data_IF_295531841906
#
_entry.id   IF_295531841906
#
_cell.length_a   1.000
_cell.length_b   1.000
_cell.length_c   1.000
_cell.angle_alpha   90.00
_cell.angle_beta   90.00
_cell.angle_gamma   90.00
#
_symmetry.space_group_name_H-M   'P 1'
#
loop_
_entity.id
_entity.type
_entity.pdbx_description
1 polymer ?
#
# COMPACT_ATOMS: atom_id res chain seq x y z
N UNK A 1 43.98 9.60 -91.66
CA UNK A 1 42.21 9.49 -92.13
C UNK A 1 41.40 10.03 -90.64
N UNK A 2 41.13 11.39 -91.22
CA UNK A 2 39.75 11.96 -91.16
C UNK A 2 39.84 12.48 -89.69
N UNK A 3 39.03 13.41 -89.23
CA UNK A 3 38.40 15.03 -89.67
C UNK A 3 38.59 16.01 -88.47
N UNK A 4 38.97 16.69 -88.59
CA UNK A 4 38.69 18.13 -88.28
C UNK A 4 36.92 18.34 -87.15
N UNK A 5 36.98 19.37 -86.73
CA UNK A 5 37.62 20.90 -86.47
C UNK A 5 36.55 21.03 -84.82
N UNK A 6 36.76 22.29 -84.20
CA UNK A 6 36.60 23.76 -84.91
C UNK A 6 37.04 24.81 -83.50
N UNK A 7 37.86 25.90 -84.15
CA UNK A 7 37.53 27.20 -83.18
C UNK A 7 38.19 27.32 -81.76
N UNK A 8 39.52 28.06 -81.44
CA UNK A 8 39.36 29.31 -82.39
C UNK A 8 38.75 30.61 -81.40
N UNK A 9 39.64 31.88 -80.75
CA UNK A 9 40.39 32.66 -80.61
C UNK A 9 41.07 33.32 -79.46
N UNK A 10 42.02 33.35 -78.87
CA UNK A 10 43.17 34.29 -78.97
C UNK A 10 42.65 35.75 -77.74
N UNK A 11 43.92 35.99 -77.20
CA UNK A 11 44.29 37.25 -76.85
C UNK A 11 43.89 38.80 -77.18
N UNK A 12 44.34 39.98 -76.38
CA UNK A 12 45.20 39.81 -75.51
C UNK A 12 44.87 40.41 -73.93
N UNK A 13 45.83 40.92 -73.09
CA UNK A 13 46.13 41.79 -72.25
C UNK A 13 46.62 43.50 -72.73
N UNK A 14 45.99 44.27 -71.90
CA UNK A 14 46.69 45.50 -71.41
C UNK A 14 45.88 46.83 -71.03
N UNK A 15 46.39 47.39 -70.15
CA UNK A 15 45.95 47.70 -68.32
C UNK A 15 45.63 49.00 -67.92
N UNK A 16 45.19 49.21 -66.63
CA UNK A 16 45.26 50.16 -65.71
C UNK A 16 44.08 51.26 -66.01
N UNK A 17 43.93 51.36 -64.60
CA UNK A 17 43.15 52.96 -63.99
C UNK A 17 41.95 53.27 -64.01
N UNK A 18 40.96 53.47 -63.81
CA UNK A 18 41.20 54.45 -61.79
C UNK A 18 39.48 54.17 -61.67
N UNK A 19 39.14 54.28 -60.17
CA UNK A 19 38.15 54.77 -59.56
C UNK A 19 36.91 55.69 -59.92
N UNK A 20 35.97 55.81 -59.26
CA UNK A 20 35.51 55.46 -57.29
C UNK A 20 33.92 54.78 -57.63
N UNK A 21 34.20 54.12 -56.14
CA UNK A 21 33.23 54.13 -55.25
C UNK A 21 31.57 54.30 -55.23
N UNK A 22 30.99 53.62 -54.89
CA UNK A 22 29.57 53.78 -54.03
C UNK A 22 29.05 52.48 -52.99
N UNK A 23 29.46 52.52 -52.32
CA UNK A 23 28.99 51.67 -50.94
C UNK A 23 27.47 51.81 -50.20
N UNK A 24 26.67 50.89 -50.11
CA UNK A 24 25.95 50.56 -48.86
C UNK A 24 24.22 51.03 -49.33
N UNK A 25 23.47 50.20 -49.15
CA UNK A 25 22.55 50.10 -47.96
C UNK A 25 21.74 49.13 -47.41
N UNK A 26 22.38 47.88 -47.21
CA UNK A 26 21.31 46.82 -46.43
C UNK A 26 21.40 46.15 -45.91
N UNK A 27 23.07 46.97 -44.76
CA UNK A 27 23.28 46.32 -43.48
C UNK A 27 22.46 46.76 -42.03
N UNK A 28 21.82 48.34 -42.24
CA UNK A 28 21.33 48.76 -41.13
C UNK A 28 19.98 48.21 -40.80
N UNK A 29 19.09 47.77 -41.62
CA UNK A 29 17.87 47.19 -41.26
C UNK A 29 17.76 46.11 -41.19
N UNK A 30 18.41 45.40 -40.81
CA UNK A 30 18.77 43.40 -40.21
C UNK A 30 19.18 44.08 -38.70
N UNK A 31 20.23 44.71 -38.29
CA UNK A 31 20.76 45.07 -37.71
C UNK A 31 19.54 46.00 -36.41
N UNK A 32 18.61 47.15 -37.05
CA UNK A 32 17.34 47.61 -36.72
C UNK A 32 16.55 46.47 -36.01
N UNK A 33 16.24 45.26 -37.29
CA UNK A 33 14.98 44.24 -36.97
C UNK A 33 16.01 43.56 -35.64
N UNK A 34 16.78 42.60 -35.68
CA UNK A 34 17.14 42.19 -34.37
C UNK A 34 17.08 42.96 -32.94
N UNK A 35 17.84 44.09 -32.99
CA UNK A 35 17.84 45.02 -32.50
C UNK A 35 16.49 45.00 -31.22
N UNK A 36 15.08 45.61 -32.42
CA UNK A 36 13.55 45.78 -32.16
C UNK A 36 13.25 44.19 -31.14
N UNK A 37 13.91 43.01 -32.21
CA UNK A 37 13.35 41.64 -31.69
C UNK A 37 14.08 41.28 -30.21
N UNK A 38 15.40 41.66 -29.91
CA UNK A 38 15.79 41.22 -28.67
C UNK A 38 15.08 42.59 -27.63
N UNK A 39 14.84 43.56 -27.83
CA UNK A 39 13.82 44.60 -27.06
C UNK A 39 12.16 43.48 -26.55
N UNK A 40 11.77 43.24 -27.56
CA UNK A 40 10.32 42.80 -27.63
C UNK A 40 10.39 41.20 -26.85
N UNK A 41 11.86 40.55 -26.81
CA UNK A 41 11.50 39.55 -25.87
C UNK A 41 12.24 39.92 -24.74
N UNK A 42 13.23 40.44 -24.34
CA UNK A 42 13.18 41.06 -22.88
C UNK A 42 12.51 41.64 -22.14
N UNK A 43 11.07 42.96 -23.38
CA UNK A 43 10.02 43.19 -22.98
C UNK A 43 8.86 41.98 -22.07
N UNK A 44 8.99 40.74 -23.18
CA UNK A 44 7.94 39.82 -22.77
C UNK A 44 8.48 38.96 -21.44
N UNK A 45 9.78 38.79 -21.55
CA UNK A 45 10.20 38.27 -20.26
C UNK A 45 10.11 39.18 -19.04
N UNK A 46 10.39 40.53 -18.70
CA UNK A 46 9.67 41.75 -18.02
C UNK A 46 8.29 41.07 -17.33
N UNK A 47 7.55 41.07 -18.63
CA UNK A 47 5.83 40.95 -18.54
C UNK A 47 5.61 39.68 -17.76
N UNK A 48 6.29 38.19 -18.06
CA UNK A 48 6.57 37.49 -17.45
C UNK A 48 6.77 37.13 -16.16
N UNK A 49 7.91 37.55 -15.86
CA UNK A 49 7.98 37.86 -14.45
C UNK A 49 7.49 39.13 -13.81
N UNK A 50 6.71 39.62 -14.26
CA UNK A 50 5.88 40.82 -13.98
C UNK A 50 4.31 40.10 -13.18
N UNK A 51 4.01 39.10 -14.34
CA UNK A 51 3.23 38.55 -14.09
C UNK A 51 3.36 37.27 -13.15
N UNK A 52 4.32 36.55 -13.24
CA UNK A 52 4.55 35.56 -12.07
C UNK A 52 4.85 36.30 -10.68
N UNK A 53 5.42 37.39 -10.25
CA UNK A 53 5.50 38.37 -9.49
C UNK A 53 4.04 38.79 -8.66
N UNK A 54 3.38 39.36 -10.10
CA UNK A 54 1.31 39.65 -9.34
C UNK A 54 1.35 38.42 -9.02
N UNK A 55 1.20 37.12 -9.84
CA UNK A 55 0.71 35.78 -9.24
C UNK A 55 1.35 35.50 -8.17
N UNK A 56 2.56 35.37 -7.68
CA UNK A 56 2.48 35.24 -6.53
C UNK A 56 2.38 36.19 -5.33
N UNK A 57 2.01 37.41 -5.91
CA UNK A 57 1.36 38.64 -4.59
C UNK A 57 -0.01 38.29 -4.44
N UNK A 58 -0.90 37.78 -5.46
CA UNK A 58 -1.72 37.48 -5.07
C UNK A 58 -1.93 36.36 -4.46
N UNK A 59 -1.42 34.95 -4.49
CA UNK A 59 -1.07 34.31 -3.52
C UNK A 59 -0.55 34.23 -1.88
N UNK A 60 -0.50 35.70 -1.99
CA UNK A 60 0.57 36.02 -0.46
C UNK A 60 -0.56 37.06 0.05
N UNK A 61 -1.30 37.80 -0.43
CA UNK A 61 -2.68 38.76 0.16
C UNK A 61 -3.87 37.77 0.33
N UNK A 62 -4.09 36.82 0.14
CA UNK A 62 -5.01 36.01 0.75
C UNK A 62 -4.32 35.11 1.89
N UNK A 63 -2.83 35.53 2.51
CA UNK A 63 -2.36 34.39 3.64
C UNK A 63 -2.38 35.50 4.38
N UNK A 64 -2.93 36.42 5.23
CA UNK A 64 -2.98 37.38 6.56
C UNK A 64 -3.75 36.99 7.27
N UNK A 65 -4.18 36.02 7.07
CA UNK A 65 -5.55 35.44 8.43
C UNK A 65 -4.85 33.90 8.71
N UNK A 66 -3.67 33.81 9.56
CA UNK A 66 -3.27 32.65 10.79
C UNK A 66 -3.73 31.22 9.78
N UNK A 67 -2.74 30.88 9.15
CA UNK A 67 -3.45 29.21 8.74
C UNK A 67 -2.27 28.32 9.00
N UNK A 68 -2.34 27.94 10.01
CA UNK A 68 -1.41 26.22 10.60
C UNK A 68 -1.64 25.40 9.56
N UNK A 69 -0.28 24.82 8.79
CA UNK A 69 0.32 23.38 8.19
C UNK A 69 -0.84 23.00 8.27
N UNK A 70 -1.27 22.67 6.75
CA UNK A 70 -2.23 21.82 6.09
C UNK A 70 -1.61 20.39 6.11
N UNK A 71 -2.08 18.95 6.96
CA UNK A 71 -2.11 18.24 6.85
C UNK A 71 -3.18 17.09 6.00
N UNK A 72 -3.06 16.41 5.03
CA UNK A 72 -3.54 15.19 4.80
C UNK A 72 -4.85 15.19 5.02
N UNK A 73 -5.73 15.23 3.78
CA UNK A 73 -7.03 14.59 3.44
C UNK A 73 -7.83 14.68 4.91
N UNK A 74 -8.76 15.29 4.76
CA UNK A 74 -10.30 15.82 5.97
C UNK A 74 -10.15 14.13 6.46
N UNK A 75 -10.10 13.37 7.13
CA UNK A 75 -10.76 12.46 7.90
C UNK A 75 -12.08 12.41 8.12
N UNK A 76 -12.87 11.85 7.51
CA UNK A 76 -14.69 11.76 7.50
C UNK A 76 -14.59 11.79 9.21
N UNK A 77 -15.38 12.65 9.99
CA UNK A 77 -15.45 12.72 11.48
C UNK A 77 -15.91 10.83 11.48
N UNK A 78 -14.77 10.69 13.19
CA UNK A 78 -15.62 9.39 13.43
C UNK A 78 -16.79 8.86 13.79
N UNK A 79 -17.48 8.13 13.79
CA UNK A 79 -18.71 7.71 14.63
C UNK A 79 -18.18 7.20 15.95
N UNK A 80 -19.01 7.34 16.89
CA UNK A 80 -18.89 7.21 18.12
C UNK A 80 -18.59 5.18 17.94
N UNK A 81 -19.26 4.62 16.89
CA UNK A 81 -18.35 3.07 17.33
C UNK A 81 -17.25 2.76 16.35
N UNK A 82 -16.83 3.83 15.82
CA UNK A 82 -15.82 3.79 15.29
C UNK A 82 -14.44 4.00 16.34
N UNK A 83 -15.01 4.64 17.02
CA UNK A 83 -14.04 5.26 18.23
C UNK A 83 -13.76 4.41 19.49
N UNK A 84 -15.29 3.71 19.84
CA UNK A 84 -15.02 2.49 20.74
C UNK A 84 -14.44 1.47 20.42
N UNK A 85 -14.36 0.84 18.61
CA UNK A 85 -13.81 -0.06 18.07
C UNK A 85 -12.36 -0.22 18.38
N UNK A 86 -12.00 1.10 18.06
CA UNK A 86 -10.34 1.65 18.54
C UNK A 86 -9.73 1.48 19.53
N UNK A 87 -10.32 1.71 20.61
CA UNK A 87 -10.42 2.08 21.74
C UNK A 87 -10.10 0.36 22.88
N UNK A 88 -11.47 -0.44 22.25
CA UNK A 88 -11.32 -1.95 22.22
C UNK A 88 -10.00 -2.67 21.81
N UNK A 89 -9.58 -2.44 20.49
CA UNK A 89 -9.10 -2.74 19.63
C UNK A 89 -7.61 -2.47 20.52
N UNK A 90 -7.43 -1.07 20.93
CA UNK A 90 -6.11 -0.88 21.56
C UNK A 90 -5.43 -1.41 22.70
N UNK A 91 -6.66 -1.69 23.60
CA UNK A 91 -6.70 -2.46 25.20
C UNK A 91 -6.75 -3.57 24.84
N UNK A 92 -7.67 -4.20 24.20
CA UNK A 92 -7.61 -5.82 24.00
C UNK A 92 -6.22 -6.50 23.35
N UNK A 93 -5.03 -5.81 21.87
CA UNK A 93 -4.04 -6.01 21.50
C UNK A 93 -2.75 -5.31 22.21
N UNK A 94 -2.53 -4.21 22.97
CA UNK A 94 -1.42 -3.82 23.39
C UNK A 94 -1.81 -2.93 24.63
N UNK A 95 -2.87 -3.07 25.33
CA UNK A 95 -3.13 -1.95 26.22
C UNK A 95 -3.16 -3.08 27.47
N UNK A 96 -3.60 -3.74 27.87
CA UNK A 96 -4.14 -4.12 28.81
C UNK A 96 -3.12 -4.54 29.80
N UNK A 97 -1.97 -4.52 30.22
CA UNK A 97 -0.84 -4.61 30.74
C UNK A 97 -0.97 -2.96 31.61
N UNK A 98 -0.91 -2.14 30.69
CA UNK A 98 -1.18 -0.85 30.37
C UNK A 98 -1.96 -0.32 31.61
N UNK A 99 -3.00 -0.96 31.23
CA UNK A 99 -4.86 -0.37 31.53
C UNK A 99 -4.59 -1.10 32.87
N UNK A 100 -3.56 -1.78 33.33
CA UNK A 100 -3.89 -2.39 35.16
C UNK A 100 -4.81 -3.35 34.73
N UNK A 101 -5.34 -4.06 33.57
CA UNK A 101 -6.29 -5.16 33.20
C UNK A 101 -5.25 -6.92 33.33
N UNK A 102 -6.34 -7.71 33.98
CA UNK A 102 -5.87 -8.84 33.95
C UNK A 102 -6.62 -9.59 32.68
N UNK A 103 -5.35 -9.83 31.80
CA UNK A 103 -5.37 -10.35 30.34
C UNK A 103 -5.47 -12.30 30.88
N UNK A 104 -6.06 -12.89 30.50
CA UNK A 104 -6.21 -14.21 30.53
C UNK A 104 -5.27 -14.50 29.42
N UNK A 105 -4.53 -15.97 29.27
CA UNK A 105 -3.77 -16.69 28.47
C UNK A 105 -4.12 -16.71 27.05
N UNK A 106 -5.70 -16.82 27.02
CA UNK A 106 -6.89 -17.32 25.56
C UNK A 106 -6.46 -15.92 24.87
N UNK A 107 -6.81 -14.74 25.41
CA UNK A 107 -6.71 -13.24 25.18
C UNK A 107 -7.83 -12.58 26.15
N UNK A 108 -8.87 -13.57 26.69
CA UNK A 108 -9.82 -12.50 27.15
C UNK A 108 -10.06 -11.94 28.14
N UNK A 109 -10.54 -10.44 28.51
CA UNK A 109 -10.81 -9.82 29.73
C UNK A 109 -11.95 -9.70 29.58
N UNK A 110 -12.64 -9.34 31.21
CA UNK A 110 -13.61 -9.10 31.48
C UNK A 110 -14.00 -7.89 31.34
N UNK A 111 -15.51 -7.60 30.33
CA UNK A 111 -16.10 -6.85 29.92
C UNK A 111 -16.31 -5.51 30.69
N UNK A 112 -16.72 -5.74 32.04
CA UNK A 112 -16.87 -4.91 33.03
C UNK A 112 -15.52 -4.17 32.85
N UNK A 113 -14.59 -4.48 33.35
CA UNK A 113 -13.52 -3.79 33.91
C UNK A 113 -12.83 -3.04 32.44
N UNK A 114 -13.02 -3.58 31.45
CA UNK A 114 -12.51 -3.29 30.28
C UNK A 114 -13.44 -1.34 29.71
N UNK A 115 -15.42 -1.62 30.32
CA UNK A 115 -15.91 -0.85 29.64
C UNK A 115 -15.42 0.68 31.04
N UNK A 116 -14.59 0.53 32.49
CA UNK A 116 -14.64 1.26 33.37
C UNK A 116 -13.56 2.07 32.75
N UNK A 117 -12.27 1.45 31.79
CA UNK A 117 -11.36 1.90 31.87
C UNK A 117 -11.56 3.53 30.74
N UNK A 118 -10.30 4.53 30.69
CA UNK A 118 -10.72 5.72 30.84
C UNK A 118 -11.22 5.82 29.33
N UNK A 119 -10.63 5.03 28.64
CA UNK A 119 -10.24 5.43 27.18
C UNK A 119 -11.66 4.83 26.39
N UNK A 120 -12.23 3.97 27.00
CA UNK A 120 -13.83 3.68 26.49
C UNK A 120 -15.32 4.56 27.06
N UNK A 121 -14.82 4.75 28.40
CA UNK A 121 -15.50 5.58 29.14
C UNK A 121 -15.56 7.09 28.92
N UNK A 122 -14.66 7.69 27.95
CA UNK A 122 -14.56 9.08 26.99
C UNK A 122 -15.39 8.72 25.82
N UNK A 123 -15.63 7.54 25.35
CA UNK A 123 -16.60 7.66 24.11
C UNK A 123 -18.08 8.03 24.49
N UNK A 124 -18.27 9.13 23.41
CA UNK A 124 -19.86 9.12 23.91
C UNK A 124 -20.82 8.17 23.22
N UNK A 125 -21.58 7.64 23.10
CA UNK A 125 -22.98 7.14 22.76
C UNK A 125 -23.61 7.81 22.51
N UNK A 126 -24.82 7.54 20.93
CA UNK A 126 -26.02 8.46 21.16
C UNK A 126 -27.34 7.27 21.92
N UNK A 127 -27.77 8.76 22.39
CA UNK A 127 -28.98 7.83 23.36
C UNK A 127 -30.59 8.03 22.37
N UNK A 128 -31.37 7.22 22.27
CA UNK A 128 -32.61 7.64 21.39
C UNK A 128 -33.51 8.71 22.06
N UNK A 129 -33.12 8.95 23.07
CA UNK A 129 -33.71 10.76 23.58
C UNK A 129 -33.11 11.84 23.14
N UNK A 130 -31.40 11.66 22.49
CA UNK A 130 -30.80 12.87 21.88
C UNK A 130 -29.24 13.09 23.17
N UNK A 131 -29.55 12.38 24.16
CA UNK A 131 -28.45 12.21 25.40
C UNK A 131 -27.26 11.95 24.49
N UNK A 132 -25.94 12.10 25.65
CA UNK A 132 -25.07 11.51 25.64
C UNK A 132 -24.80 10.26 26.57
N UNK A 133 -24.97 8.98 26.46
CA UNK A 133 -24.39 8.21 27.39
C UNK A 133 -22.96 7.61 27.63
N UNK A 134 -22.06 6.78 28.53
CA UNK A 134 -21.22 6.04 28.05
C UNK A 134 -21.62 4.58 27.46
N UNK A 135 -20.21 3.85 27.05
CA UNK A 135 -20.64 2.16 26.29
C UNK A 135 -20.95 1.62 27.25
N UNK A 136 -21.99 0.53 26.76
CA UNK A 136 -22.67 -0.62 27.53
C UNK A 136 -21.98 -1.67 27.04
N UNK A 137 -22.51 -2.62 27.48
CA UNK A 137 -22.75 -3.90 26.55
C UNK A 137 -23.10 -4.12 25.32
N UNK A 138 -24.16 -3.61 25.57
CA UNK A 138 -25.03 -3.63 23.87
C UNK A 138 -24.07 -2.83 22.92
N UNK A 139 -23.46 -1.84 23.19
CA UNK A 139 -22.69 -1.53 21.76
C UNK A 139 -22.03 -1.88 21.32
N UNK A 140 -21.39 -2.53 22.59
CA UNK A 140 -19.85 -3.88 22.58
C UNK A 140 -20.36 -5.01 21.28
N UNK A 141 -21.87 -5.51 21.89
CA UNK A 141 -22.25 -6.47 21.16
C UNK A 141 -22.51 -6.07 19.03
N UNK A 142 -23.01 -4.94 19.39
CA UNK A 142 -23.20 -4.44 17.89
C UNK A 142 -21.67 -4.28 17.19
N UNK A 143 -20.95 -3.70 18.03
CA UNK A 143 -19.57 -3.30 17.28
C UNK A 143 -18.90 -5.04 17.03
N UNK A 144 -19.09 -5.83 18.22
CA UNK A 144 -18.60 -7.34 17.72
C UNK A 144 -19.80 -8.17 16.52
N UNK A 145 -20.69 -7.56 16.28
CA UNK A 145 -21.87 -8.17 15.22
C UNK A 145 -21.55 -7.31 13.88
N UNK A 146 -21.69 -5.92 13.82
CA UNK A 146 -20.84 -4.95 12.73
C UNK A 146 -20.16 -5.66 12.08
N UNK A 147 -18.82 -6.03 12.85
CA UNK A 147 -17.30 -5.75 12.45
C UNK A 147 -17.26 -6.58 11.05
N UNK A 148 -17.08 -6.20 9.63
CA UNK A 148 -16.67 -6.39 8.74
C UNK A 148 -15.50 -7.96 8.82
N UNK A 149 -14.35 -7.61 9.82
CA UNK A 149 -13.62 -8.17 9.85
C UNK A 149 -13.03 -9.37 11.23
N UNK A 150 -14.44 -9.30 11.33
CA UNK A 150 -14.55 -10.23 13.50
C UNK A 150 -13.52 -9.95 13.68
N UNK A 151 -13.32 -9.00 14.66
CA UNK A 151 -12.01 -8.28 14.96
C UNK A 151 -12.22 -8.90 16.78
N UNK A 152 -13.40 -8.46 17.04
CA UNK A 152 -13.32 -8.99 18.54
C UNK A 152 -14.58 -10.22 18.59
N UNK A 153 -14.33 -11.40 19.72
CA UNK A 153 -15.23 -12.14 20.56
C UNK A 153 -15.78 -12.10 21.61
N UNK A 154 -16.49 -11.94 21.80
CA UNK A 154 -17.58 -11.99 23.34
C UNK A 154 -18.12 -13.18 23.24
N UNK A 155 -18.37 -13.30 24.90
CA UNK A 155 -18.75 -14.51 25.43
C UNK A 155 -19.14 -14.44 27.01
N UNK A 156 -20.30 -14.84 27.38
CA UNK A 156 -20.81 -15.29 28.16
C UNK A 156 -20.32 -16.51 29.24
N UNK A 157 -19.46 -16.45 30.13
CA UNK A 157 -19.23 -17.33 31.26
C UNK A 157 -20.29 -17.76 32.17
N UNK A 158 -20.62 -16.86 32.94
CA UNK A 158 -21.69 -16.80 33.82
C UNK A 158 -22.81 -16.13 33.47
N UNK A 159 -23.96 -15.79 33.81
CA UNK A 159 -24.91 -15.05 33.30
C UNK A 159 -24.50 -13.24 33.91
N UNK A 160 -24.67 -12.83 33.43
CA UNK A 160 -24.14 -10.92 33.42
C UNK A 160 -22.72 -10.63 33.53
N UNK A 161 -21.35 -12.25 33.53
CA UNK A 161 -20.04 -11.78 33.76
C UNK A 161 -19.79 -12.35 31.75
N UNK A 162 -19.78 -11.19 31.20
CA UNK A 162 -19.36 -11.39 29.79
C UNK A 162 -17.43 -10.80 29.66
N UNK A 163 -17.59 -11.76 28.70
CA UNK A 163 -15.38 -11.31 28.26
C UNK A 163 -15.37 -10.90 27.26
N UNK A 164 -14.71 -10.45 26.54
CA UNK A 164 -13.62 -10.12 25.48
C UNK A 164 -12.60 -9.60 25.09
N UNK A 165 -12.28 -10.53 23.59
CA UNK A 165 -11.21 -10.71 23.17
C UNK A 165 -11.26 -10.09 22.06
N UNK A 166 -9.76 -9.80 21.30
CA UNK A 166 -9.17 -9.75 20.53
C UNK A 166 -9.14 -10.92 19.56
N UNK A 167 -9.30 -10.98 18.26
CA UNK A 167 -9.47 -12.33 17.42
C UNK A 167 -8.15 -12.73 17.43
N UNK A 168 -7.23 -11.37 16.74
CA UNK A 168 -5.93 -11.17 16.16
C UNK A 168 -5.44 -9.87 16.21
N UNK A 169 -4.07 -10.05 16.46
CA UNK A 169 -3.09 -9.02 16.90
C UNK A 169 -2.55 -8.39 17.69
N UNK A 170 -2.47 -8.97 18.47
CA UNK A 170 -2.01 -9.08 19.85
C UNK A 170 -0.43 -8.50 19.73
N UNK A 171 0.05 -7.76 20.79
CA UNK A 171 1.25 -7.61 20.60
C UNK A 171 1.69 -8.03 22.70
N UNK A 172 0.56 -8.64 23.20
CA UNK A 172 0.76 -8.11 24.57
C UNK A 172 1.54 -10.17 24.49
N UNK A 173 2.71 -10.39 25.61
CA UNK A 173 3.53 -11.59 25.92
C UNK A 173 2.58 -12.68 26.33
N UNK A 174 1.65 -12.43 26.85
CA UNK A 174 0.95 -13.37 28.05
C UNK A 174 0.07 -14.07 26.90
N UNK A 175 -0.49 -14.24 26.12
CA UNK A 175 -1.53 -14.21 25.13
C UNK A 175 -1.57 -15.18 24.13
N UNK A 176 -1.39 -16.22 24.56
CA UNK A 176 -1.48 -17.71 23.05
C UNK A 176 -2.50 -17.30 22.26
N UNK A 177 -2.06 -16.57 20.71
CA UNK A 177 -3.07 -17.00 20.20
C UNK A 177 -3.83 -18.44 19.71
N UNK A 178 -5.00 -18.42 20.64
CA UNK A 178 -6.15 -19.82 20.42
C UNK A 178 -6.57 -20.17 19.38
N UNK A 179 -6.26 -21.34 18.88
CA UNK A 179 -6.73 -22.23 17.59
C UNK A 179 -6.18 -21.44 16.21
N UNK A 180 -5.49 -21.63 15.89
CA UNK A 180 -4.64 -22.10 14.46
C UNK A 180 -4.68 -23.15 13.63
N UNK A 181 -5.37 -23.24 12.53
CA UNK A 181 -4.81 -24.79 11.87
C UNK A 181 -3.43 -24.51 11.48
N UNK A 182 -2.22 -24.83 11.61
CA UNK A 182 -1.36 -25.06 11.08
C UNK A 182 -1.47 -25.52 9.33
N UNK A 183 -0.52 -24.67 8.67
CA UNK A 183 -0.63 -24.04 7.45
C UNK A 183 0.51 -25.62 6.66
N UNK A 184 0.08 -26.36 6.37
CA UNK A 184 1.10 -27.47 5.40
C UNK A 184 0.77 -27.90 4.18
N UNK A 185 1.82 -28.31 3.73
CA UNK A 185 1.75 -28.54 1.66
C UNK A 185 0.47 -29.48 1.63
N UNK A 186 0.06 -30.11 2.68
CA UNK A 186 -1.24 -30.84 2.03
C UNK A 186 -2.35 -30.21 2.29
N UNK A 187 -2.37 -29.11 2.92
CA UNK A 187 -4.01 -28.27 3.84
C UNK A 187 -3.89 -26.94 3.21
N UNK A 188 -2.70 -26.88 1.69
CA UNK A 188 -2.37 -25.05 1.34
C UNK A 188 -3.82 -24.94 0.12
N UNK A 189 -4.35 -26.05 -0.17
CA UNK A 189 -6.14 -25.75 -0.33
C UNK A 189 -6.81 -24.90 0.15
N UNK A 190 -6.46 -24.90 1.15
CA UNK A 190 -7.69 -24.37 2.45
C UNK A 190 -7.08 -22.24 1.60
N UNK A 191 -5.79 -21.99 1.01
CA UNK A 191 -6.18 -20.54 0.77
C UNK A 191 -6.87 -20.25 -0.46
N UNK A 192 -6.83 -21.21 -1.30
CA UNK A 192 -7.86 -21.02 -2.47
C UNK A 192 -9.30 -20.58 -2.30
N UNK A 193 -9.57 -19.20 -2.85
CA UNK A 193 -10.41 -18.76 -2.32
C UNK A 193 -11.82 -19.37 -3.17
N UNK A 194 -13.18 -19.91 -2.89
CA UNK A 194 -13.84 -20.78 -2.86
C UNK A 194 -14.53 -20.20 -4.13
N UNK A 195 -13.98 -20.73 -5.14
CA UNK A 195 -14.39 -20.63 -6.37
C UNK A 195 -16.26 -21.57 -6.63
N UNK A 196 -17.28 -20.75 -6.88
CA UNK A 196 -18.68 -21.46 -6.96
C UNK A 196 -18.82 -22.77 -7.33
N UNK A 197 -18.66 -23.53 -6.64
CA UNK A 197 -19.64 -24.70 -7.22
C UNK A 197 -20.86 -24.42 -7.12
N UNK A 198 -21.71 -23.64 -8.04
CA UNK A 198 -22.60 -23.69 -8.19
C UNK A 198 -22.62 -25.20 -9.50
N UNK A 199 -22.87 -26.53 -8.75
CA UNK A 199 -23.85 -27.44 -8.94
C UNK A 199 -23.75 -28.27 -8.22
N UNK A 200 -24.83 -28.84 -7.03
CA UNK A 200 -25.28 -30.01 -7.14
C UNK A 200 -25.50 -31.24 -8.09
N UNK A 201 -24.61 -31.82 -8.37
CA UNK A 201 -24.95 -33.60 -8.64
C UNK A 201 -23.89 -33.92 -9.29
N UNK A 202 -22.84 -35.11 -8.62
CA UNK A 202 -22.32 -36.46 -9.22
C UNK A 202 -21.36 -36.83 -8.08
N UNK A 203 -21.94 -37.59 -7.81
CA UNK A 203 -21.55 -39.00 -6.74
C UNK A 203 -20.52 -40.03 -7.63
N UNK A 204 -19.89 -39.60 -8.10
CA UNK A 204 -19.20 -41.01 -8.69
C UNK A 204 -18.45 -40.62 -9.81
N UNK A 205 -17.26 -40.36 -9.64
CA UNK A 205 -15.78 -40.17 -10.31
C UNK A 205 -14.80 -39.19 -9.50
N UNK A 206 -15.12 -39.33 -8.28
CA UNK A 206 -14.30 -37.97 -7.50
C UNK A 206 -13.03 -38.50 -6.76
N UNK A 207 -12.04 -39.95 -6.86
CA UNK A 207 -11.13 -39.85 -6.49
C UNK A 207 -10.28 -40.17 -7.28
N UNK A 208 -10.40 -40.69 -8.60
CA UNK A 208 -9.43 -41.06 -9.71
C UNK A 208 -9.13 -39.84 -10.34
N UNK A 209 -9.88 -38.83 -11.23
CA UNK A 209 -10.21 -37.16 -11.47
C UNK A 209 -9.32 -36.25 -10.08
N UNK A 210 -9.42 -36.34 -9.09
CA UNK A 210 -8.75 -35.38 -8.33
C UNK A 210 -7.35 -35.88 -7.94
N UNK A 211 -6.83 -37.01 -8.23
CA UNK A 211 -5.39 -37.26 -7.82
C UNK A 211 -4.64 -36.54 -9.36
N UNK A 212 -5.71 -37.10 -10.93
CA UNK A 212 -4.40 -36.96 -12.21
C UNK A 212 -4.82 -35.57 -12.27
N UNK A 213 -5.42 -34.55 -11.99
CA UNK A 213 -5.59 -33.09 -11.97
C UNK A 213 -4.64 -32.08 -11.64
N UNK A 214 -4.26 -32.70 -10.41
CA UNK A 214 -3.12 -31.88 -9.59
C UNK A 214 -1.38 -31.97 -10.68
N UNK A 215 -1.25 -31.04 -11.49
CA UNK A 215 0.18 -31.21 -11.76
C UNK A 215 0.43 -30.37 -11.02
N UNK A 216 1.72 -30.52 -10.46
CA UNK A 216 2.55 -29.92 -9.40
C UNK A 216 3.50 -28.68 -9.82
N UNK A 217 2.57 -27.83 -10.15
CA UNK A 217 3.05 -26.70 -10.62
C UNK A 217 2.39 -25.03 -10.02
N UNK A 218 0.95 -25.30 -9.00
CA UNK A 218 0.20 -24.10 -8.64
C UNK A 218 1.35 -23.48 -7.22
N UNK A 219 1.80 -22.66 -8.02
CA UNK A 219 2.51 -21.79 -7.03
C UNK A 219 1.45 -21.13 -5.83
N UNK A 220 1.22 -21.59 -4.89
CA UNK A 220 0.76 -20.77 -3.52
C UNK A 220 0.78 -19.46 -3.25
N UNK A 221 0.43 -18.60 -3.40
CA UNK A 221 0.66 -17.08 -3.29
C UNK A 221 -0.17 -16.89 -2.13
N UNK A 222 0.08 -15.72 -0.90
CA UNK A 222 0.03 -15.08 -0.20
C UNK A 222 0.34 -14.17 -0.21
N UNK A 223 -0.74 -12.70 -0.05
CA UNK A 223 -0.09 -11.62 -0.60
C UNK A 223 -0.25 -10.18 1.11
N UNK A 224 1.39 -9.80 1.32
CA UNK A 224 1.26 -8.89 2.26
C UNK A 224 1.31 -7.67 1.66
N UNK A 225 0.31 -6.59 2.25
CA UNK A 225 0.08 -5.19 2.23
C UNK A 225 0.90 -4.29 3.04
N UNK A 226 1.51 -3.34 2.10
CA UNK A 226 2.66 -2.49 3.02
C UNK A 226 2.57 -1.26 2.09
N UNK A 227 3.47 -0.02 2.60
CA UNK A 227 3.13 1.06 2.19
C UNK A 227 4.68 1.59 1.15
N UNK A 228 4.39 1.95 0.26
CA UNK A 228 5.64 2.08 -0.87
C UNK A 228 6.92 2.58 0.24
N UNK A 229 7.19 3.89 0.86
CA UNK A 229 8.41 4.16 1.73
C UNK A 229 8.72 2.96 2.66
N UNK A 230 7.54 1.94 3.23
CA UNK A 230 8.51 0.82 3.86
C UNK A 230 8.96 -0.14 2.97
N UNK A 231 8.74 0.02 1.66
CA UNK A 231 9.43 -1.29 0.88
C UNK A 231 10.82 -1.16 0.95
N UNK A 232 11.88 -0.16 0.63
CA UNK A 232 13.28 -0.19 0.82
C UNK A 232 13.61 -0.82 2.01
N UNK A 233 13.28 -0.62 3.19
CA UNK A 233 13.40 -0.59 4.56
C UNK A 233 12.94 -2.52 4.59
N UNK A 234 12.27 -3.01 3.97
CA UNK A 234 12.09 -4.34 3.94
C UNK A 234 12.77 -4.86 3.36
N UNK A 235 13.37 -4.74 1.71
CA UNK A 235 14.76 -5.03 1.24
C UNK A 235 15.67 -5.22 2.23
N UNK A 236 16.21 -4.10 2.89
CA UNK A 236 17.47 -3.68 3.41
C UNK A 236 17.64 -5.19 4.58
N UNK A 237 16.11 -4.94 5.39
CA UNK A 237 16.47 -5.94 6.50
C UNK A 237 16.45 -7.33 5.96
N UNK A 238 16.25 -7.45 4.63
CA UNK A 238 16.28 -8.95 4.20
C UNK A 238 14.66 -9.50 3.97
N UNK A 239 13.81 -8.86 4.33
CA UNK A 239 12.19 -9.59 4.01
C UNK A 239 11.60 -8.87 5.43
N UNK A 240 9.93 -9.51 5.37
CA UNK A 240 9.08 -8.98 6.61
C UNK A 240 9.62 -9.41 7.56
N UNK A 241 8.91 -8.81 8.68
CA UNK A 241 9.72 -8.87 10.35
C UNK A 241 8.20 -8.70 10.76
N UNK A 242 7.44 -9.28 11.71
CA UNK A 242 6.21 -9.08 12.43
C UNK A 242 6.40 -7.80 13.14
N UNK A 243 7.73 -6.81 12.99
CA UNK A 243 7.46 -5.51 14.09
C UNK A 243 7.13 -5.76 15.41
N UNK A 244 5.93 -4.77 15.70
CA UNK A 244 5.53 -4.80 16.86
C UNK A 244 4.59 -5.59 16.96
N UNK A 245 4.68 -6.97 16.49
CA UNK A 245 3.20 -7.60 16.52
C UNK A 245 3.90 -9.13 16.84
N UNK A 246 2.92 -10.12 17.22
CA UNK A 246 3.67 -11.46 17.39
C UNK A 246 4.14 -12.18 15.69
N UNK A 247 3.17 -12.34 15.00
CA UNK A 247 3.34 -12.75 13.78
C UNK A 247 3.35 -11.52 12.28
N UNK A 248 3.56 -12.04 11.44
CA UNK A 248 3.62 -11.36 9.95
C UNK A 248 2.11 -11.65 9.60
N UNK A 249 1.43 -10.83 9.56
CA UNK A 249 -0.33 -10.76 9.02
C UNK A 249 0.29 -11.03 7.40
N UNK A 250 -0.42 -11.72 6.69
CA UNK A 250 -1.13 -12.22 5.27
C UNK A 250 -1.99 -12.03 5.17
N UNK A 251 -2.43 -11.86 3.40
CA UNK A 251 -3.63 -11.87 2.95
C UNK A 251 -3.87 -13.45 2.03
N UNK A 252 -5.21 -13.91 1.92
CA UNK A 252 -5.21 -15.30 0.83
C UNK A 252 -5.22 -15.00 -0.45
N UNK A 253 -5.95 -13.19 -0.97
CA UNK A 253 -6.05 -12.50 -2.38
C UNK A 253 -6.49 -11.22 -1.96
N UNK A 254 -6.24 -10.45 -3.48
CA UNK A 254 -6.36 -9.20 -3.20
C UNK A 254 -8.07 -8.45 -2.35
N UNK A 255 -7.47 -7.40 -2.09
CA UNK A 255 -8.79 -6.41 -1.74
C UNK A 255 -9.67 -6.56 -3.06
N UNK A 256 -10.87 -7.23 -2.30
CA UNK A 256 -12.01 -7.24 -3.74
C UNK A 256 -12.65 -8.16 -4.53
N UNK A 257 -11.72 -9.43 -4.13
CA UNK A 257 -11.96 -10.96 -4.44
C UNK A 257 -13.22 -11.02 -3.61
N UNK A 258 -13.80 -12.35 -4.29
CA UNK A 258 -14.64 -13.13 -3.18
C UNK A 258 -13.89 -13.80 -2.29
N UNK A 259 -15.08 -14.00 -0.70
CA UNK A 259 -14.26 -14.35 0.12
C UNK A 259 -12.85 -14.36 1.10
N UNK A 260 -12.68 -12.72 0.08
CA UNK A 260 -11.06 -12.53 0.52
C UNK A 260 -11.39 -11.40 1.67
N UNK A 261 -11.55 -12.22 3.05
CA UNK A 261 -11.82 -11.43 4.44
C UNK A 261 -10.14 -10.92 4.58
N UNK A 262 -9.64 -9.19 3.65
CA UNK A 262 -8.37 -8.69 3.97
C UNK A 262 -7.76 -8.54 4.98
N UNK A 263 -6.62 -9.36 5.41
CA UNK A 263 -5.52 -9.04 5.70
C UNK A 263 -4.54 -8.06 5.82
N UNK A 264 -4.85 -7.15 4.64
CA UNK A 264 -3.95 -6.21 4.65
C UNK A 264 -5.25 -4.78 4.95
N UNK A 265 -4.53 -3.74 4.83
CA UNK A 265 -5.06 -2.36 4.78
C UNK A 265 -5.76 -1.87 3.23
N UNK A 266 -6.86 -1.32 3.12
CA UNK A 266 -7.56 -1.00 2.08
C UNK A 266 -6.58 0.03 1.33
N UNK A 267 -5.86 1.33 2.19
CA UNK A 267 -4.71 2.35 1.48
C UNK A 267 -3.53 1.51 1.33
N UNK A 268 -3.17 0.01 1.47
CA UNK A 268 -1.78 -0.32 1.28
C UNK A 268 -1.66 -0.01 -0.22
N UNK A 269 -0.56 0.47 -0.51
CA UNK A 269 -0.30 0.73 -1.82
C UNK A 269 1.11 -0.09 -2.50
N UNK A 270 1.72 -1.08 -1.85
CA UNK A 270 2.42 -2.18 -2.11
C UNK A 270 2.15 -3.52 -1.99
N UNK A 271 2.38 -3.86 -2.57
CA UNK A 271 1.54 -5.76 -2.50
C UNK A 271 2.59 -6.40 -2.75
N UNK A 272 3.31 -7.18 -1.81
CA UNK A 272 4.23 -8.22 -2.11
C UNK A 272 4.01 -9.84 -1.58
N UNK A 273 3.86 -10.43 -2.86
CA UNK A 273 3.85 -11.66 -3.75
C UNK A 273 4.33 -12.62 -2.92
N UNK A 274 3.68 -14.17 -2.22
CA UNK A 274 4.88 -14.78 -1.62
C UNK A 274 4.60 -16.18 -1.83
N UNK A 275 5.48 -16.42 -2.51
CA UNK A 275 5.45 -18.35 -2.36
C UNK A 275 5.42 -18.93 -0.86
N UNK A 276 3.74 -19.86 -0.49
CA UNK A 276 3.96 -20.07 0.61
C UNK A 276 4.56 -21.59 1.00
N UNK A 277 4.20 -22.22 -0.99
CA UNK A 277 4.76 -23.07 -0.98
C UNK A 277 6.19 -23.69 -0.63
N UNK A 278 6.81 -22.76 -0.90
CA UNK A 278 8.50 -23.09 -0.91
C UNK A 278 8.76 -22.33 0.38
N UNK A 279 8.31 -21.66 0.81
CA UNK A 279 8.45 -20.73 2.49
C UNK A 279 8.27 -22.47 3.71
N UNK A 280 7.27 -23.29 3.51
CA UNK A 280 7.14 -24.21 3.94
C UNK A 280 8.11 -25.88 3.72
N UNK A 281 8.52 -25.38 2.29
CA UNK A 281 9.36 -26.49 2.56
C UNK A 281 10.96 -26.18 2.78
N UNK A 282 11.29 -25.01 2.76
CA UNK A 282 12.40 -24.20 3.64
C UNK A 282 12.16 -24.18 5.26
N UNK A 283 10.80 -25.01 5.95
CA UNK A 283 10.77 -24.86 7.49
C UNK A 283 10.27 -23.59 7.64
N UNK A 284 9.72 -22.88 7.10
CA UNK A 284 8.47 -20.93 8.07
C UNK A 284 7.31 -22.08 8.20
N UNK A 285 7.03 -21.92 9.14
CA UNK A 285 6.00 -21.78 9.96
C UNK A 285 4.77 -20.73 9.16
N UNK A 286 3.63 -21.24 9.05
CA UNK A 286 2.54 -20.85 8.90
C UNK A 286 1.39 -21.20 9.83
N UNK A 287 0.51 -20.44 9.47
CA UNK A 287 -1.12 -20.69 10.36
C UNK A 287 -2.06 -19.90 9.59
N UNK A 288 -3.04 -20.48 9.78
CA UNK A 288 -4.18 -20.02 9.70
C UNK A 288 -5.16 -19.85 10.48
N UNK A 289 -5.40 -18.57 10.72
CA UNK A 289 -6.49 -17.92 11.70
C UNK A 289 -8.06 -18.15 11.54
N UNK A 290 -8.80 -18.44 12.32
CA UNK A 290 -10.28 -18.52 12.00
C UNK A 290 -11.14 -17.42 11.49
N UNK A 291 -10.13 -15.96 11.38
CA UNK A 291 -10.99 -14.94 10.45
C UNK A 291 -10.39 -15.54 8.85
N UNK A 292 -9.54 -16.03 8.92
CA UNK A 292 -8.69 -16.60 7.38
C UNK A 292 -8.03 -15.69 7.03
N UNK A 293 -6.93 -15.04 8.18
CA UNK A 293 -5.79 -14.27 8.25
C UNK A 293 -5.14 -15.55 8.04
N UNK A 294 -3.37 -15.42 7.31
CA UNK A 294 -2.42 -16.31 7.18
C UNK A 294 -1.63 -15.52 8.15
N UNK A 295 -0.96 -16.41 8.96
CA UNK A 295 0.13 -15.90 10.16
C UNK A 295 1.34 -16.49 10.10
N UNK A 296 2.64 -16.07 9.85
CA UNK A 296 4.02 -16.42 9.90
C UNK A 296 4.72 -15.83 11.10
N UNK A 297 5.56 -16.34 11.88
CA UNK A 297 6.51 -15.55 13.15
C UNK A 297 7.72 -15.55 12.04
N UNK A 298 7.91 -15.80 10.92
CA UNK A 298 9.13 -16.02 10.23
C UNK A 298 9.61 -16.79 10.44
N UNK A 299 11.45 -16.89 9.89
CA UNK A 299 12.09 -18.34 10.03
C UNK A 299 12.41 -18.13 12.06
N UNK A 300 12.65 -19.25 11.98
CA UNK A 300 12.65 -19.89 13.82
C UNK A 300 13.74 -18.62 14.46
N UNK A 301 15.00 -18.54 13.98
CA UNK A 301 16.07 -17.79 14.27
C UNK A 301 16.39 -16.34 14.15
N UNK A 302 15.84 -16.20 13.05
CA UNK A 302 15.84 -14.39 12.05
C UNK A 302 14.43 -13.90 12.62
N UNK A 303 13.53 -14.45 12.31
CA UNK A 303 11.79 -13.79 12.53
C UNK A 303 11.60 -13.02 11.27
N UNK A 304 12.80 -13.39 10.36
CA UNK A 304 12.35 -12.83 8.99
C UNK A 304 11.64 -13.85 8.04
N UNK A 305 10.48 -13.74 7.50
CA UNK A 305 10.37 -14.18 5.92
C UNK A 305 11.19 -13.42 4.67
N UNK A 306 11.87 -14.33 4.41
CA UNK A 306 12.85 -13.69 3.58
C UNK A 306 12.40 -13.67 2.07
N UNK A 307 13.32 -12.25 1.50
CA UNK A 307 13.07 -11.94 0.32
C UNK A 307 12.99 -12.73 -1.24
N UNK A 308 13.56 -14.08 -0.35
CA UNK A 308 13.95 -15.28 -1.17
C UNK A 308 12.54 -15.71 -1.90
N UNK A 309 11.36 -15.73 -0.99
CA UNK A 309 10.05 -16.24 -0.79
C UNK A 309 9.20 -15.21 -1.96
N UNK A 310 9.67 -13.79 -1.93
CA UNK A 310 8.76 -13.39 -2.78
C UNK A 310 8.93 -13.37 -4.74
N UNK A 311 7.54 -13.73 -5.13
CA UNK A 311 7.45 -14.34 -6.10
C UNK A 311 7.52 -12.76 -7.03
N UNK A 312 6.50 -12.05 -6.75
CA UNK A 312 7.03 -10.47 -7.29
C UNK A 312 6.17 -9.31 -6.33
N UNK A 313 6.53 -8.20 -6.69
CA UNK A 313 5.83 -6.87 -6.08
C UNK A 313 5.25 -6.34 -7.31
N UNK A 314 3.86 -5.64 -6.74
CA UNK A 314 2.91 -4.46 -7.29
C UNK A 314 2.62 -3.29 -6.93
N UNK A 315 2.16 -2.61 -7.53
CA UNK A 315 1.49 -1.27 -6.97
C UNK A 315 -0.03 -1.09 -6.92
N UNK A 316 -0.87 -0.56 -6.02
CA UNK A 316 -1.88 -0.70 -6.19
C UNK A 316 -2.97 -0.91 -7.30
N UNK A 317 -2.25 0.03 -8.60
CA UNK A 317 -2.66 -0.50 -10.01
C UNK A 317 -2.12 -1.83 -10.96
N UNK A 318 -1.79 -2.56 -10.08
CA UNK A 318 -1.01 -3.90 -10.62
C UNK A 318 0.29 -3.76 -11.37
N UNK A 319 0.77 -2.46 -11.51
CA UNK A 319 1.94 -2.34 -11.97
C UNK A 319 3.28 -3.17 -11.19
N UNK A 320 3.90 -4.06 -12.03
CA UNK A 320 4.93 -4.61 -11.88
C UNK A 320 6.28 -3.80 -11.18
N UNK A 321 6.40 -3.68 -9.43
CA UNK A 321 7.43 -3.04 -9.12
C UNK A 321 9.06 -3.43 -8.77
N UNK A 322 8.91 -5.00 -8.51
CA UNK A 322 9.74 -6.06 -8.36
C UNK A 322 9.81 -6.91 -8.59
N UNK A 323 10.58 -8.10 -9.42
CA UNK A 323 11.07 -9.99 -9.46
C UNK A 323 11.99 -9.72 -9.21
N UNK A 324 12.09 -11.35 -8.65
CA UNK A 324 13.39 -12.04 -8.70
C UNK A 324 14.48 -11.65 -10.02
N UNK A 325 13.60 -12.43 -11.12
CA UNK A 325 14.47 -11.56 -12.14
C UNK A 325 15.27 -10.37 -12.16
N UNK A 326 15.10 -9.36 -11.86
CA UNK A 326 15.66 -7.99 -11.91
C UNK A 326 16.97 -7.95 -11.23
N UNK A 327 17.18 -8.89 -9.97
CA UNK A 327 18.39 -8.62 -9.44
C UNK A 327 19.67 -9.41 -9.77
N UNK A 328 19.31 -10.07 -11.11
CA UNK A 328 20.60 -10.78 -11.99
C UNK A 328 20.97 -9.57 -12.53
N UNK A 329 20.49 -8.68 -13.42
CA UNK A 329 20.73 -8.22 -13.88
C UNK A 329 21.47 -6.25 -13.64
N UNK A 330 22.10 -6.67 -12.33
CA UNK A 330 22.46 -5.22 -11.49
C UNK A 330 23.92 -5.77 -11.09
N UNK A 331 24.62 -7.21 -11.21
CA UNK A 331 25.65 -7.68 -10.49
C UNK A 331 26.77 -8.32 -11.75
N UNK A 332 26.97 -6.93 -12.46
CA UNK A 332 27.77 -7.46 -13.70
C UNK A 332 29.13 -6.22 -14.01
#
# INVERSE_FOLDING_TARGET
MSTEASSSQAQPQVPASTEPTTATPTVNLERKARKEAQKALKAQQAAEKKAASAAAAQRQASSSTSVKKEKSNPRKPQSSDEQLSRALAYILRHGADKEGLSIRSDGYIKLNDVLERPRVRSVNMAEAEGGKRRPGLEDVQSIVESNDKKRFELTEEAPGEWWVRAVQGHSLKSVVELEHVPLTLDNLHLLKAAAQDSDKDALASEVDAKLAGLQIHDVVEVIHGTYAPAWESILASGGLKPMTRNHIHLAKGKFGEQGVISGMRKSANRLIYIDITRAIKDGIEFVLSSNGVVLTPGHKQSGVLGVKYFTRVEDQRGQLVWSPAQESAGSS
#
